data_IF_990485977895
#
_entry.id   IF_990485977895
#
_cell.length_a   1.000
_cell.length_b   1.000
_cell.length_c   1.000
_cell.angle_alpha   90.00
_cell.angle_beta   90.00
_cell.angle_gamma   90.00
#
_symmetry.space_group_name_H-M   'P 1'
#
loop_
_entity.id
_entity.type
_entity.pdbx_description
1 polymer ?
#
# COMPACT_ATOMS: atom_id res chain seq x y z
N UNK A 1 0.78 29.14 -43.38
CA UNK A 1 1.47 27.30 -43.45
C UNK A 1 0.59 26.39 -42.71
N UNK A 2 0.61 25.35 -43.12
CA UNK A 2 -0.38 24.42 -42.31
C UNK A 2 1.07 23.95 -41.58
N UNK A 3 0.48 22.98 -40.59
CA UNK A 3 1.27 22.54 -38.83
C UNK A 3 2.04 21.12 -39.72
N UNK A 4 2.88 20.88 -39.59
CA UNK A 4 3.59 19.70 -39.78
C UNK A 4 3.35 18.44 -39.29
N UNK A 5 2.87 17.42 -40.06
CA UNK A 5 1.85 16.16 -39.88
C UNK A 5 3.10 15.30 -39.17
N UNK A 6 2.38 15.35 -37.48
CA UNK A 6 3.40 14.38 -36.84
C UNK A 6 4.14 13.34 -37.33
N UNK A 7 5.29 13.72 -37.63
CA UNK A 7 6.30 12.92 -38.24
C UNK A 7 6.60 11.69 -37.08
N UNK A 8 5.85 10.87 -36.17
CA UNK A 8 6.10 10.07 -35.66
C UNK A 8 5.42 8.35 -36.01
N UNK A 9 6.15 7.96 -37.04
CA UNK A 9 5.90 6.36 -37.49
C UNK A 9 5.88 5.28 -36.63
N UNK A 10 4.38 4.61 -36.46
CA UNK A 10 4.70 3.99 -35.07
C UNK A 10 6.15 2.56 -35.08
N UNK A 11 6.18 2.51 -36.29
CA UNK A 11 7.42 1.49 -36.25
C UNK A 11 8.54 2.25 -35.37
N UNK A 12 8.78 3.37 -35.25
CA UNK A 12 9.61 4.08 -34.48
C UNK A 12 9.33 3.79 -33.05
N UNK A 13 8.59 3.77 -32.61
CA UNK A 13 7.43 3.31 -31.25
C UNK A 13 8.19 2.46 -30.58
N UNK A 14 9.19 1.71 -30.31
CA UNK A 14 9.99 0.22 -29.36
C UNK A 14 8.90 0.10 -28.16
N UNK A 15 7.67 -0.55 -28.23
CA UNK A 15 6.66 -0.96 -26.63
C UNK A 15 7.89 -2.39 -26.39
N UNK A 16 8.70 -2.30 -25.08
CA UNK A 16 8.59 -3.89 -24.15
C UNK A 16 7.76 -4.26 -24.40
N UNK A 17 7.76 -5.72 -24.61
CA UNK A 17 7.09 -6.65 -24.30
C UNK A 17 6.24 -6.93 -23.05
N UNK A 18 7.00 -6.78 -21.68
CA UNK A 18 6.40 -7.03 -20.58
C UNK A 18 5.96 -5.60 -20.45
N UNK A 19 5.99 -4.28 -20.77
CA UNK A 19 5.60 -3.23 -20.57
C UNK A 19 3.34 -3.64 -20.35
N UNK A 20 3.02 -4.63 -21.18
CA UNK A 20 1.53 -4.18 -21.30
C UNK A 20 0.84 -5.36 -20.15
N UNK A 21 1.96 -5.81 -19.65
CA UNK A 21 1.52 -7.84 -18.28
C UNK A 21 1.74 -6.30 -16.84
N UNK A 22 2.95 -5.70 -16.89
CA UNK A 22 3.35 -4.51 -16.06
C UNK A 22 1.92 -3.59 -15.34
N UNK A 23 1.57 -3.42 -16.61
CA UNK A 23 0.59 -2.30 -16.56
C UNK A 23 -0.78 -3.08 -15.98
N UNK A 24 -1.40 -4.09 -16.67
CA UNK A 24 -2.49 -4.58 -16.32
C UNK A 24 -2.06 -5.27 -14.37
N UNK A 25 -1.08 -5.52 -14.08
CA UNK A 25 -0.74 -5.97 -12.83
C UNK A 25 -1.01 -4.96 -12.16
N UNK A 26 -0.42 -3.68 -12.18
CA UNK A 26 -0.19 -2.75 -11.26
C UNK A 26 -2.07 -2.22 -11.35
N UNK A 27 -2.46 -2.11 -12.26
CA UNK A 27 -4.09 -1.43 -12.52
C UNK A 27 -4.98 -2.61 -11.50
N UNK A 28 -4.84 -3.99 -12.04
CA UNK A 28 -5.42 -4.91 -11.34
C UNK A 28 -5.10 -4.74 -9.72
N UNK A 29 -3.88 -4.48 -9.07
CA UNK A 29 -3.90 -4.40 -7.66
C UNK A 29 -4.27 -3.15 -7.19
N UNK A 30 -4.29 -1.66 -7.83
CA UNK A 30 -5.13 -0.79 -7.80
C UNK A 30 -6.36 -0.85 -7.32
N UNK A 31 -7.10 -1.68 -8.31
CA UNK A 31 -8.67 -2.22 -8.19
C UNK A 31 -8.91 -3.08 -6.71
N UNK A 32 -7.67 -3.43 -6.48
CA UNK A 32 -7.57 -4.40 -5.35
C UNK A 32 -7.71 -3.82 -3.81
N UNK A 33 -6.80 -2.65 -3.97
CA UNK A 33 -6.08 -1.93 -2.70
C UNK A 33 -6.78 -0.65 -2.48
N UNK A 34 -7.61 -0.61 -4.04
CA UNK A 34 -8.30 1.26 -3.58
C UNK A 34 -7.38 2.69 -2.58
N UNK A 35 -6.23 2.35 -2.95
CA UNK A 35 -5.30 3.41 -2.31
C UNK A 35 -6.50 4.82 -2.35
N UNK A 36 -6.36 5.67 -1.46
CA UNK A 36 -6.82 7.17 -1.51
C UNK A 36 -5.96 7.59 -2.18
N UNK A 37 -4.65 7.85 -2.33
CA UNK A 37 -3.39 8.13 -3.04
C UNK A 37 -2.64 7.40 -4.33
N UNK A 38 -2.92 7.24 -5.29
CA UNK A 38 -2.46 6.30 -6.44
C UNK A 38 -1.14 6.59 -6.58
N UNK A 39 -0.79 8.28 -6.23
CA UNK A 39 0.48 8.49 -6.92
C UNK A 39 1.62 7.50 -5.70
N UNK A 40 1.48 8.32 -4.72
CA UNK A 40 2.04 7.80 -3.01
C UNK A 40 2.21 6.01 -3.50
N UNK A 41 0.67 5.47 -3.34
CA UNK A 41 1.02 4.27 -3.19
C UNK A 41 1.43 3.63 -4.47
N UNK A 42 1.64 4.32 -5.89
CA UNK A 42 2.21 3.26 -6.87
C UNK A 42 3.62 3.54 -6.80
N UNK A 43 4.51 4.53 -5.79
CA UNK A 43 6.00 4.63 -5.64
C UNK A 43 6.52 3.69 -4.47
N UNK A 44 5.58 3.11 -4.03
CA UNK A 44 5.35 2.33 -3.23
C UNK A 44 5.53 0.57 -3.69
N UNK A 45 4.60 0.47 -4.58
CA UNK A 45 4.33 -0.07 -5.37
C UNK A 45 5.07 -1.01 -6.50
N UNK A 46 6.03 0.14 -6.93
CA UNK A 46 7.36 0.06 -8.19
C UNK A 46 8.62 -0.09 -7.27
N UNK A 47 8.40 0.59 -5.54
CA UNK A 47 9.56 0.24 -5.35
C UNK A 47 9.77 -0.84 -4.57
N UNK A 48 8.79 -1.55 -4.15
CA UNK A 48 8.33 -2.66 -3.52
C UNK A 48 9.06 -3.77 -4.80
N UNK A 49 8.14 -3.69 -6.18
CA UNK A 49 8.56 -4.69 -7.22
C UNK A 49 9.72 -4.50 -7.52
N UNK A 50 10.51 -3.78 -7.68
CA UNK A 50 11.81 -3.96 -7.84
C UNK A 50 12.78 -4.04 -7.38
N UNK A 51 12.69 -4.68 -5.75
CA UNK A 51 13.11 -5.25 -4.82
C UNK A 51 12.58 -6.66 -4.57
N UNK A 52 12.11 -7.13 -5.53
CA UNK A 52 11.05 -8.24 -5.11
C UNK A 52 10.69 -8.21 -3.71
N UNK A 53 10.60 -7.32 -3.25
CA UNK A 53 10.11 -7.26 -1.82
C UNK A 53 7.49 -7.77 -1.81
N UNK A 54 7.34 -8.27 -0.74
CA UNK A 54 6.08 -8.43 -0.70
C UNK A 54 5.17 -6.93 -1.17
N UNK A 55 4.51 -6.88 -2.29
CA UNK A 55 3.87 -5.57 -2.39
C UNK A 55 2.84 -5.05 -1.37
N UNK A 56 2.32 -3.86 -1.57
CA UNK A 56 1.35 -3.58 -0.80
C UNK A 56 0.32 -3.75 -1.02
N UNK A 57 -0.32 -5.04 -1.22
CA UNK A 57 -1.90 -4.97 -2.37
C UNK A 57 -2.64 -6.27 -1.28
N UNK A 58 -3.74 -6.00 -1.46
CA UNK A 58 -4.80 -6.44 -0.62
C UNK A 58 -4.64 -7.61 -1.40
N UNK A 59 -5.25 -8.78 -0.66
CA UNK A 59 -5.70 -10.14 -1.10
C UNK A 59 -6.97 -10.21 -2.36
N UNK A 60 -8.43 -9.54 -2.01
CA UNK A 60 -9.42 -9.01 -2.34
C UNK A 60 -9.56 -7.24 -2.31
N UNK A 61 -10.76 -6.94 -2.93
CA UNK A 61 -11.36 -5.83 -2.88
C UNK A 61 -12.31 -6.16 -1.57
N UNK A 62 -12.50 -5.01 -0.56
CA UNK A 62 -13.16 -5.02 0.66
C UNK A 62 -14.29 -3.77 0.37
N UNK A 63 -15.66 -4.31 0.75
CA UNK A 63 -16.48 -2.77 0.48
C UNK A 63 -16.29 -2.22 1.93
N UNK A 64 -15.79 -0.64 1.74
CA UNK A 64 -16.17 -0.54 3.03
C UNK A 64 -16.97 -0.63 3.95
N UNK A 65 -16.95 -1.36 4.97
CA UNK A 65 -18.25 -1.05 5.96
C UNK A 65 -18.37 -0.20 6.56
N UNK A 66 -19.47 0.31 6.04
CA UNK A 66 -20.53 1.53 6.46
C UNK A 66 -21.05 1.37 8.09
N UNK A 67 -20.06 1.80 8.76
CA UNK A 67 -20.00 1.83 9.88
C UNK A 67 -19.53 3.15 10.21
N UNK A 68 -20.73 3.60 10.19
CA UNK A 68 -21.16 5.31 10.55
C UNK A 68 -20.29 6.14 11.14
N UNK A 69 -19.47 5.88 12.04
CA UNK A 69 -18.72 7.02 12.80
C UNK A 69 -17.03 6.38 13.42
N UNK A 70 -16.27 5.57 12.50
CA UNK A 70 -15.13 5.87 12.42
C UNK A 70 -14.22 5.50 10.98
N UNK A 71 -13.97 6.54 10.20
CA UNK A 71 -14.11 6.65 8.85
C UNK A 71 -12.17 6.71 9.32
N UNK A 72 -11.38 5.47 9.47
CA UNK A 72 -10.36 5.27 9.60
C UNK A 72 -9.29 5.21 8.63
N UNK A 73 -10.01 4.45 7.25
CA UNK A 73 -9.84 4.02 6.30
C UNK A 73 -8.51 2.57 6.43
N UNK A 74 -8.45 1.97 7.74
CA UNK A 74 -7.81 0.90 8.48
C UNK A 74 -8.83 -0.07 7.37
N UNK A 75 -8.33 -0.97 6.84
CA UNK A 75 -9.27 -2.70 7.09
C UNK A 75 -8.81 -3.58 6.66
N UNK A 76 -9.32 -4.84 7.50
CA UNK A 76 -8.87 -5.93 7.53
C UNK A 76 -7.40 -6.57 6.18
N UNK A 77 -8.15 -6.58 5.26
CA UNK A 77 -7.08 -6.65 4.41
C UNK A 77 -5.96 -5.49 4.23
N UNK A 78 -6.18 -4.61 4.48
CA UNK A 78 -4.77 -3.35 4.79
C UNK A 78 -3.86 -3.84 6.05
N UNK A 79 -4.15 -4.22 7.05
CA UNK A 79 -3.91 -5.69 8.54
C UNK A 79 -2.94 -6.83 7.95
N UNK A 80 -3.65 -7.17 6.60
CA UNK A 80 -3.08 -8.46 6.29
C UNK A 80 -1.75 -8.30 5.41
N UNK A 81 -2.14 -7.15 5.02
CA UNK A 81 -1.00 -7.01 3.91
C UNK A 81 0.54 -6.38 4.57
N UNK A 82 0.07 -5.52 6.14
CA UNK A 82 1.36 -5.29 7.04
C UNK A 82 2.17 -6.16 7.24
N UNK A 83 1.11 -7.46 7.52
CA UNK A 83 0.91 -8.78 8.17
C UNK A 83 2.11 -9.67 7.38
N UNK A 84 2.07 -9.67 5.99
CA UNK A 84 3.13 -10.17 5.41
C UNK A 84 4.23 -9.77 5.08
N UNK A 85 4.21 -8.34 5.54
CA UNK A 85 5.59 -7.34 4.71
C UNK A 85 6.46 -7.54 6.44
N UNK A 86 5.42 -7.41 7.40
CA UNK A 86 6.48 -7.00 8.54
C UNK A 86 6.65 -8.82 9.66
N UNK A 87 5.70 -9.48 9.79
CA UNK A 87 5.56 -10.82 10.29
C UNK A 87 7.08 -11.66 10.19
N UNK A 88 7.87 -11.56 9.30
CA UNK A 88 8.95 -12.27 9.44
C UNK A 88 9.64 -11.96 10.46
N UNK A 89 9.74 -10.56 10.72
CA UNK A 89 11.08 -9.78 11.54
C UNK A 89 10.50 -9.97 12.98
N UNK A 90 9.57 -10.66 13.26
CA UNK A 90 9.13 -10.23 14.64
C UNK A 90 8.51 -8.94 15.28
N UNK A 91 10.18 -8.25 15.32
CA UNK A 91 9.99 -7.09 15.80
C UNK A 91 10.50 -6.04 14.51
N UNK A 92 9.89 -4.57 14.80
CA UNK A 92 9.46 -3.89 14.02
C UNK A 92 10.05 -2.72 14.43
N UNK A 93 11.14 -1.24 14.00
CA UNK A 93 11.27 -0.30 13.94
C UNK A 93 9.85 0.57 13.84
N UNK A 94 9.70 1.53 14.59
CA UNK A 94 8.69 2.80 14.52
C UNK A 94 9.00 3.47 12.97
N UNK A 95 10.08 3.71 12.90
CA UNK A 95 10.53 4.14 11.77
C UNK A 95 9.79 3.36 10.40
N UNK A 96 10.14 1.98 10.38
CA UNK A 96 10.04 1.23 9.20
C UNK A 96 8.16 1.09 9.18
N UNK A 97 7.53 1.38 10.42
CA UNK A 97 6.08 0.77 10.53
C UNK A 97 5.85 1.65 10.09
N UNK A 98 5.76 3.18 9.99
CA UNK A 98 5.66 4.86 9.55
C UNK A 98 5.57 4.10 7.96
N UNK A 99 6.97 3.87 7.76
CA UNK A 99 7.22 3.79 6.28
C UNK A 99 5.96 3.16 5.66
N UNK A 100 5.86 1.84 6.08
CA UNK A 100 5.14 0.50 5.34
C UNK A 100 3.47 1.13 5.72
N UNK A 101 2.87 1.83 6.56
CA UNK A 101 1.77 2.19 6.78
C UNK A 101 1.60 3.61 6.02
N UNK A 102 2.35 4.35 5.40
CA UNK A 102 2.55 5.14 4.24
C UNK A 102 2.25 4.56 3.00
N UNK A 103 3.32 3.85 2.96
CA UNK A 103 3.10 2.79 1.87
C UNK A 103 1.90 2.43 1.26
N UNK A 104 0.75 2.21 2.16
CA UNK A 104 -0.77 1.65 1.93
C UNK A 104 -1.88 3.11 1.84
N UNK A 105 -1.05 4.34 2.23
CA UNK A 105 -2.00 6.16 2.30
C UNK A 105 -3.13 5.58 3.66
N UNK A 106 -2.24 5.17 4.55
CA UNK A 106 -3.38 5.07 5.93
C UNK A 106 -2.46 6.50 6.74
N UNK A 107 -3.84 6.70 7.69
CA UNK A 107 -3.38 7.86 8.44
C UNK A 107 -2.62 7.90 9.23
N UNK A 108 -1.73 9.15 9.34
CA UNK A 108 -0.83 9.13 10.41
C UNK A 108 -1.34 9.20 12.03
N UNK A 109 -2.41 10.19 11.94
CA UNK A 109 -2.83 9.78 13.18
C UNK A 109 -3.66 8.79 14.02
N UNK A 110 -4.07 7.78 13.28
CA UNK A 110 -4.44 6.80 13.42
C UNK A 110 -3.29 5.67 13.84
N UNK A 111 -2.19 5.76 13.16
CA UNK A 111 -0.67 5.21 13.96
C UNK A 111 -0.28 5.87 15.09
N UNK A 112 -0.57 6.86 15.40
CA UNK A 112 -0.23 7.07 16.86
C UNK A 112 -0.95 6.90 18.14
N UNK A 113 -2.51 7.09 17.30
CA UNK A 113 -3.26 6.04 18.28
C UNK A 113 -3.24 4.79 18.62
N UNK A 114 -3.38 3.72 17.46
CA UNK A 114 -2.66 2.35 17.62
C UNK A 114 -1.12 2.58 18.56
N UNK A 115 -0.21 2.83 18.46
CA UNK A 115 1.00 3.37 19.18
C UNK A 115 0.77 3.58 20.59
N UNK A 116 0.21 4.94 21.23
CA UNK A 116 -0.06 5.00 22.24
C UNK A 116 -1.32 4.20 23.05
N UNK A 117 -1.53 2.88 22.70
CA UNK A 117 -2.42 2.24 23.26
C UNK A 117 -1.66 0.91 23.95
N UNK A 118 -0.21 1.37 23.92
CA UNK A 118 0.92 0.68 24.53
C UNK A 118 2.26 1.51 24.40
N UNK A 119 3.15 0.83 25.75
CA UNK A 119 4.47 1.84 25.51
C UNK A 119 5.27 1.34 24.87
N UNK A 120 5.25 1.19 23.46
CA UNK A 120 6.25 1.20 22.33
C UNK A 120 7.24 2.22 22.61
N UNK A 121 8.48 1.40 22.70
CA UNK A 121 9.57 2.31 22.22
C UNK A 121 10.27 2.47 21.03
N UNK A 122 11.01 2.30 20.69
CA UNK A 122 11.90 2.28 19.16
C UNK A 122 11.15 1.12 18.36
N UNK A 123 11.27 0.15 19.21
CA UNK A 123 10.95 -0.72 18.48
C UNK A 123 9.55 -1.71 19.28
N UNK A 124 8.56 -2.15 18.07
CA UNK A 124 7.35 -2.57 17.91
C UNK A 124 7.40 -4.45 17.81
N UNK A 125 6.97 -5.01 18.91
CA UNK A 125 6.55 -6.39 18.70
C UNK A 125 5.44 -6.51 17.89
N UNK A 126 5.62 -7.00 16.60
CA UNK A 126 4.68 -7.03 15.63
C UNK A 126 3.38 -7.80 15.56
N UNK A 127 3.39 -8.27 16.36
CA UNK A 127 2.06 -9.20 17.03
C UNK A 127 1.29 -8.47 18.04
N UNK A 128 1.42 -7.59 19.08
CA UNK A 128 1.04 -6.61 19.79
C UNK A 128 0.46 -5.63 19.00
N UNK A 129 1.04 -5.11 17.98
CA UNK A 129 0.48 -4.11 17.56
C UNK A 129 -0.68 -4.33 16.42
N UNK A 130 -0.51 -5.35 15.80
CA UNK A 130 -1.08 -6.52 14.89
C UNK A 130 -2.55 -6.60 16.04
N UNK A 131 -2.40 -7.17 17.16
CA UNK A 131 -3.44 -7.20 17.94
C UNK A 131 -4.20 -6.42 18.23
N UNK A 132 -2.98 -5.21 18.88
CA UNK A 132 -4.40 -3.67 18.75
C UNK A 132 -4.70 -2.66 17.41
N UNK A 133 -4.18 -3.22 16.47
CA UNK A 133 -5.01 -3.13 15.01
C UNK A 133 -5.98 -3.57 14.54
N UNK A 134 -6.05 -4.60 15.03
CA UNK A 134 -7.59 -5.78 14.53
C UNK A 134 -8.82 -5.40 15.93
N UNK A 135 -8.04 -5.06 17.26
CA UNK A 135 -8.65 -4.34 17.98
C UNK A 135 -9.71 -3.43 17.76
N UNK A 136 -9.14 -1.99 17.07
CA UNK A 136 -9.61 -0.56 16.12
C UNK A 136 -10.69 -1.24 15.27
N UNK A 137 -10.70 -2.30 14.77
CA UNK A 137 -11.49 -2.39 13.82
C UNK A 137 -13.24 -3.19 14.48
N UNK A 138 -13.37 -3.39 15.52
CA UNK A 138 -14.29 -3.66 16.54
C UNK A 138 -14.54 -5.40 16.24
#
# INVERSE_FOLDING_TARGET
MPLPETMFCAQQINIPRELPDILKQFTKAAIRTQPCDVLQWAAAYFSALSKGEPLPVKERIEMPLAIEKTDTGLTPGLLQVLHKQLSPKGTVGVTELKEKWKNLCLPDEQLKVILQLDDFGEEVEWMKFLALGCSTLG
#
